data_IF_163833292068
#
_entry.id   IF_163833292068
#
_cell.length_a   1.000
_cell.length_b   1.000
_cell.length_c   1.000
_cell.angle_alpha   90.00
_cell.angle_beta   90.00
_cell.angle_gamma   90.00
#
_symmetry.space_group_name_H-M   'P 1'
#
loop_
_entity.id
_entity.type
_entity.pdbx_description
1 polymer ?
#
# COMPACT_ATOMS: atom_id res chain seq x y z
N UNK A 1 12.88 16.11 21.89
CA UNK A 1 12.78 17.15 20.98
C UNK A 1 13.75 17.74 19.77
N UNK A 2 14.81 17.31 19.56
CA UNK A 2 15.57 16.83 18.59
C UNK A 2 15.02 15.67 17.52
N UNK A 3 15.14 14.74 18.33
CA UNK A 3 14.27 13.82 17.16
C UNK A 3 12.93 13.74 16.23
N UNK A 4 11.93 14.43 17.00
CA UNK A 4 11.13 15.02 16.55
C UNK A 4 10.60 15.87 15.28
N UNK A 5 12.07 16.92 15.98
CA UNK A 5 12.07 17.94 14.56
C UNK A 5 12.90 17.33 13.32
N UNK A 6 14.16 16.35 13.50
CA UNK A 6 14.06 15.73 12.31
C UNK A 6 13.36 15.27 11.54
N UNK A 7 12.52 14.34 12.59
CA UNK A 7 11.29 13.53 11.25
C UNK A 7 10.08 14.25 10.71
N UNK A 8 10.23 15.50 11.60
CA UNK A 8 9.55 16.83 10.24
C UNK A 8 9.78 17.34 9.57
N UNK A 9 11.38 17.45 9.59
CA UNK A 9 11.87 17.58 8.08
C UNK A 9 11.93 16.41 7.36
N UNK A 10 12.41 15.57 7.73
CA UNK A 10 11.87 14.55 6.47
C UNK A 10 10.67 14.18 6.02
N UNK A 11 10.08 14.07 6.83
CA UNK A 11 8.36 14.16 6.29
C UNK A 11 7.76 15.44 5.16
N UNK A 12 8.25 16.59 5.72
CA UNK A 12 8.02 18.02 5.31
C UNK A 12 8.77 17.57 3.21
N UNK A 13 10.23 17.03 3.32
CA UNK A 13 10.96 17.55 2.49
C UNK A 13 10.77 16.35 1.46
N UNK A 14 10.29 14.78 2.12
CA UNK A 14 9.36 12.99 1.34
C UNK A 14 8.26 13.45 0.67
N UNK A 15 7.69 14.05 1.47
CA UNK A 15 5.94 13.83 1.57
C UNK A 15 4.85 15.33 1.99
N UNK A 16 5.85 16.21 2.19
CA UNK A 16 5.43 17.50 2.07
C UNK A 16 3.22 17.83 2.77
N UNK A 17 2.80 18.44 1.29
CA UNK A 17 1.17 18.08 1.62
C UNK A 17 0.58 16.93 1.52
N UNK A 18 1.31 16.06 1.35
CA UNK A 18 0.45 14.76 0.51
C UNK A 18 -0.70 13.95 1.93
N UNK A 19 -1.69 13.78 1.76
CA UNK A 19 -3.27 13.39 2.13
C UNK A 19 -2.83 12.43 2.38
N UNK A 20 -3.67 11.62 3.61
CA UNK A 20 -3.67 10.25 3.34
C UNK A 20 -2.35 9.28 3.79
N UNK A 21 -1.52 9.97 4.08
CA UNK A 21 -0.44 8.60 4.15
C UNK A 21 -0.39 8.05 5.28
N UNK A 22 -0.95 8.54 6.49
CA UNK A 22 -1.42 8.12 7.75
C UNK A 22 -1.93 6.53 7.85
N UNK A 23 -3.33 6.93 6.85
CA UNK A 23 -4.04 6.09 6.43
C UNK A 23 -3.93 5.19 5.63
N UNK A 24 -2.81 4.87 4.46
CA UNK A 24 -2.11 3.81 3.82
C UNK A 24 -1.30 3.49 4.98
N UNK A 25 -0.67 4.15 5.73
CA UNK A 25 0.49 3.46 6.48
C UNK A 25 -0.64 2.59 7.93
N UNK A 26 -1.66 2.53 8.11
CA UNK A 26 -2.56 1.89 9.03
C UNK A 26 -2.72 0.65 7.89
N UNK A 27 -3.56 0.73 6.55
CA UNK A 27 -3.35 -0.55 5.77
C UNK A 27 -2.65 -0.95 5.71
N UNK A 28 -1.28 -0.34 5.19
CA UNK A 28 -0.07 -1.47 5.32
C UNK A 28 0.09 -2.61 6.62
N UNK A 29 0.03 -1.76 7.68
CA UNK A 29 0.03 -2.83 9.00
C UNK A 29 -0.69 -3.95 8.89
N UNK A 30 -2.38 -3.22 8.84
CA UNK A 30 -3.36 -4.13 8.42
C UNK A 30 -2.59 -5.71 8.03
N UNK A 31 -2.62 -5.23 6.54
CA UNK A 31 -2.05 -6.07 5.28
C UNK A 31 -1.21 -7.04 5.66
N UNK A 32 -0.40 -6.44 6.37
CA UNK A 32 0.81 -7.52 6.77
C UNK A 32 0.72 -8.35 7.99
N UNK A 33 -0.11 -7.68 8.98
CA UNK A 33 -0.62 -8.68 9.87
C UNK A 33 -1.64 -9.68 9.63
N UNK A 34 -2.74 -9.16 8.44
CA UNK A 34 -3.50 -10.56 7.90
C UNK A 34 -2.64 -11.54 6.97
N UNK A 35 -1.71 -11.16 6.23
CA UNK A 35 -0.91 -11.52 5.40
C UNK A 35 -0.29 -12.94 6.12
N UNK A 36 0.29 -11.94 7.48
CA UNK A 36 1.28 -13.31 8.41
C UNK A 36 0.23 -14.37 8.78
N UNK A 37 -1.22 -14.02 9.22
CA UNK A 37 -2.22 -15.07 9.45
C UNK A 37 -2.32 -16.06 8.73
N UNK A 38 -2.71 -15.75 7.72
CA UNK A 38 -2.84 -16.39 6.57
C UNK A 38 -1.86 -17.50 5.92
N UNK A 39 -0.05 -17.08 5.84
CA UNK A 39 0.63 -17.50 5.79
C UNK A 39 1.11 -18.36 7.36
N UNK A 40 0.45 -18.21 8.07
CA UNK A 40 0.47 -19.47 9.43
C UNK A 40 -0.66 -20.41 9.12
N UNK A 41 -1.41 -20.10 8.70
CA UNK A 41 -2.80 -21.08 8.35
C UNK A 41 -2.06 -21.99 7.45
N UNK A 42 -1.61 -21.61 6.59
CA UNK A 42 -1.04 -22.34 4.90
C UNK A 42 -0.12 -23.07 4.94
N UNK A 43 1.06 -23.03 6.67
CA UNK A 43 1.63 -23.60 6.80
C UNK A 43 2.79 -23.25 5.49
N UNK A 44 2.88 -22.19 4.89
CA UNK A 44 3.41 -21.25 4.19
C UNK A 44 4.47 -20.38 4.42
N UNK A 45 4.93 -20.02 5.97
CA UNK A 45 5.55 -19.06 6.15
C UNK A 45 7.33 -18.98 5.76
N UNK A 46 6.93 -19.12 4.13
CA UNK A 46 8.37 -18.50 3.51
C UNK A 46 9.11 -17.36 4.01
N UNK A 47 10.45 -16.94 4.71
CA UNK A 47 11.01 -15.95 4.75
C UNK A 47 11.01 -15.15 3.38
N UNK A 48 11.86 -15.81 2.44
CA UNK A 48 12.10 -15.25 0.93
C UNK A 48 10.14 -14.47 0.64
N UNK A 49 9.21 -15.10 0.21
CA UNK A 49 7.60 -14.61 0.20
C UNK A 49 7.50 -13.28 0.96
N UNK A 50 7.71 -13.74 2.12
CA UNK A 50 7.64 -12.05 3.44
C UNK A 50 8.55 -10.76 3.00
N UNK A 51 9.20 -11.35 2.67
CA UNK A 51 10.42 -9.79 2.16
C UNK A 51 10.18 -9.18 1.01
N UNK A 52 9.75 -10.21 -0.28
CA UNK A 52 9.09 -9.68 -1.40
C UNK A 52 7.92 -8.46 -0.93
N UNK A 53 7.10 -9.07 -0.12
CA UNK A 53 6.05 -8.29 0.31
C UNK A 53 6.41 -7.49 0.71
N UNK A 54 7.40 -6.85 1.36
CA UNK A 54 7.99 -5.72 2.17
C UNK A 54 8.80 -4.80 1.68
N UNK A 55 9.38 -5.54 0.31
CA UNK A 55 10.07 -4.88 -0.15
C UNK A 55 9.58 -4.20 -1.30
N UNK A 56 8.00 -4.44 -2.07
CA UNK A 56 7.24 -3.88 -2.86
C UNK A 56 6.79 -2.23 -1.71
N UNK A 57 6.08 -2.72 -0.53
CA UNK A 57 5.69 -1.48 0.31
C UNK A 57 6.59 -0.60 0.64
N UNK A 58 8.31 -0.50 1.09
CA UNK A 58 9.11 0.35 0.14
C UNK A 58 9.01 0.93 -0.90
N UNK A 59 8.81 -0.02 -2.12
CA UNK A 59 8.89 0.93 -3.14
C UNK A 59 7.28 1.80 -3.56
N UNK A 60 6.21 1.63 -2.73
CA UNK A 60 5.06 2.43 -2.39
C UNK A 60 5.70 3.50 -2.36
N UNK A 61 6.38 3.79 -1.24
CA UNK A 61 6.50 5.09 -0.81
C UNK A 61 7.32 5.62 -1.54
N UNK A 62 8.39 5.07 -2.55
CA UNK A 62 9.45 5.78 -3.66
C UNK A 62 9.18 6.80 -4.50
N UNK A 63 7.40 5.88 -5.16
CA UNK A 63 6.40 6.06 -6.27
C UNK A 63 5.91 7.60 -5.44
N UNK A 64 5.44 7.73 -4.15
CA UNK A 64 4.52 8.44 -3.71
C UNK A 64 6.15 9.88 -3.78
N UNK A 65 6.92 9.36 -3.55
CA UNK A 65 8.05 10.62 -2.91
C UNK A 65 7.66 11.07 -4.67
N UNK A 66 8.26 9.86 -5.94
CA UNK A 66 8.22 10.97 -7.26
C UNK A 66 7.13 11.22 -7.55
N UNK A 67 6.03 10.98 -7.07
CA UNK A 67 4.47 11.46 -7.49
C UNK A 67 4.73 13.11 -7.02
N UNK A 68 4.92 13.29 -5.28
CA UNK A 68 5.27 14.37 -5.15
C UNK A 68 6.47 15.37 -5.66
N UNK A 69 7.49 15.25 -5.84
CA UNK A 69 8.55 15.71 -6.84
C UNK A 69 7.71 16.26 -8.32
N UNK A 70 6.78 15.23 -8.59
CA UNK A 70 6.33 15.64 -9.91
C UNK A 70 5.30 16.90 -9.73
N UNK A 71 4.53 17.08 -8.63
CA UNK A 71 3.32 17.83 -8.39
C UNK A 71 4.25 19.64 -7.72
N UNK A 72 5.58 19.34 -7.24
CA UNK A 72 6.33 20.44 -7.34
C UNK A 72 7.00 21.07 -8.47
N UNK A 73 7.27 20.23 -9.40
CA UNK A 73 8.03 20.46 -10.68
C UNK A 73 7.31 21.62 -11.43
N UNK A 74 5.57 20.53 -11.36
CA UNK A 74 4.57 20.73 -11.95
C UNK A 74 4.11 22.37 -11.90
N UNK A 75 3.76 22.56 -10.54
CA UNK A 75 3.10 22.98 -9.39
C UNK A 75 0.99 22.56 -9.57
N UNK A 76 1.67 21.39 -9.86
CA UNK A 76 -0.07 20.60 -9.19
C UNK A 76 -0.62 20.52 -7.99
N UNK A 77 -0.66 21.34 -7.10
CA UNK A 77 -0.74 21.61 -5.69
C UNK A 77 -0.85 20.04 -5.36
N UNK A 78 -0.30 18.95 -5.21
CA UNK A 78 -0.35 17.50 -4.73
C UNK A 78 -1.26 17.10 -5.68
N UNK A 79 -1.98 17.11 -6.51
CA UNK A 79 -2.72 16.09 -7.19
C UNK A 79 -2.45 14.82 -7.55
N UNK A 80 -1.08 14.82 -7.95
CA UNK A 80 -0.76 13.51 -8.77
C UNK A 80 -0.28 13.06 -7.50
N UNK A 81 0.34 13.23 -6.34
CA UNK A 81 0.79 12.73 -4.97
C UNK A 81 -0.72 11.94 -4.24
N UNK A 82 -1.74 12.85 -4.79
CA UNK A 82 -3.28 12.52 -4.29
C UNK A 82 -3.46 11.29 -4.71
N UNK A 83 -3.74 11.35 -5.94
CA UNK A 83 -4.67 9.93 -6.94
C UNK A 83 -3.73 8.90 -6.81
N UNK A 84 -2.13 9.23 -6.76
CA UNK A 84 -1.39 8.09 -6.12
C UNK A 84 -1.23 7.43 -5.23
N UNK A 85 -1.41 8.27 -3.82
CA UNK A 85 -1.85 8.03 -2.69
C UNK A 85 -2.98 6.86 -2.64
N UNK A 86 -4.61 7.34 -3.56
CA UNK A 86 -5.98 6.67 -3.21
C UNK A 86 -5.38 5.33 -4.21
N UNK A 87 -4.42 5.13 -5.32
CA UNK A 87 -4.61 4.12 -5.71
C UNK A 87 -3.84 3.02 -4.93
N UNK A 88 -2.88 3.86 -4.26
CA UNK A 88 -2.04 2.36 -2.96
C UNK A 88 -3.35 1.74 -1.77
N UNK A 89 -3.86 3.02 -1.39
CA UNK A 89 -4.83 2.40 -0.56
C UNK A 89 -5.82 1.90 -0.87
N UNK A 90 -6.88 1.58 -2.48
CA UNK A 90 -7.05 0.82 -3.12
C UNK A 90 -6.52 -0.77 -3.24
N UNK A 91 -5.16 -0.48 -3.61
CA UNK A 91 -4.44 -1.56 -3.45
C UNK A 91 -4.35 -2.67 -2.23
N UNK A 92 -3.84 -1.71 -1.49
CA UNK A 92 -3.99 -2.40 0.11
C UNK A 92 -5.13 -2.67 0.99
N UNK A 93 -6.45 -2.43 0.57
CA UNK A 93 -7.66 -2.81 0.80
C UNK A 93 -7.70 -3.88 -0.15
N UNK A 94 -7.27 -4.23 -1.39
CA UNK A 94 -7.34 -4.99 -1.98
C UNK A 94 -6.88 -6.02 -1.72
N UNK A 95 -5.47 -6.60 -1.06
CA UNK A 95 -4.37 -7.25 -0.58
C UNK A 95 -5.28 -7.95 1.14
N UNK A 96 -5.84 -6.67 1.59
CA UNK A 96 -6.65 -7.25 3.18
C UNK A 96 -7.38 -7.99 2.61
N UNK A 97 -8.41 -7.95 1.77
CA UNK A 97 -9.38 -8.56 1.34
C UNK A 97 -9.48 -10.03 1.11
N UNK A 98 -8.67 -10.02 0.01
CA UNK A 98 -7.88 -11.27 -0.37
C UNK A 98 -7.16 -12.20 1.23
N UNK A 99 -6.40 -11.65 1.51
CA UNK A 99 -5.95 -12.41 2.85
C UNK A 99 -7.28 -13.06 3.84
N UNK A 100 -7.98 -11.83 3.96
CA UNK A 100 -9.07 -12.14 4.80
C UNK A 100 -10.21 -13.18 4.18
N UNK A 101 -10.64 -13.37 3.03
CA UNK A 101 -11.19 -14.48 2.44
C UNK A 101 -10.37 -15.87 2.65
N UNK A 102 -9.13 -15.29 2.32
CA UNK A 102 -8.08 -17.24 2.49
C UNK A 102 -8.05 -17.59 3.93
N UNK A 103 -8.22 -16.36 4.86
CA UNK A 103 -8.24 -16.78 6.32
C UNK A 103 -9.96 -17.27 6.75
N UNK A 104 -10.98 -16.97 5.83
CA UNK A 104 -12.27 -17.51 6.07
C UNK A 104 -13.09 -16.55 6.47
N UNK A 105 -13.11 -15.62 6.31
CA UNK A 105 -13.90 -14.08 6.79
C UNK A 105 -14.98 -14.06 5.45
N UNK A 106 -15.96 -13.87 6.10
CA UNK A 106 -17.37 -13.93 4.92
C UNK A 106 -17.40 -12.24 4.49
N UNK A 107 -16.45 -12.09 2.94
CA UNK A 107 -16.38 -10.85 2.49
C UNK A 107 -17.25 -10.62 1.70
N UNK A 108 -18.57 -9.53 1.39
CA UNK A 108 -19.80 -9.28 0.71
C UNK A 108 -18.97 -9.66 -0.79
N UNK A 109 -19.77 -10.57 -1.92
CA UNK A 109 -19.33 -10.76 -3.18
C UNK A 109 -19.39 -9.66 -4.30
N UNK A 110 -19.93 -8.35 -3.99
CA UNK A 110 -19.61 -7.07 -4.58
C UNK A 110 -18.37 -6.90 -4.62
N UNK A 111 -17.65 -7.17 -2.95
CA UNK A 111 -16.29 -6.56 -3.49
C UNK A 111 -15.33 -7.39 -3.60
N UNK A 112 -15.66 -8.94 -3.42
CA UNK A 112 -14.57 -9.91 -4.31
C UNK A 112 -14.75 -9.16 -5.79
N UNK A 113 -15.44 -9.02 -6.46
CA UNK A 113 -15.94 -9.49 -7.71
C UNK A 113 -15.56 -8.00 -8.64
N UNK A 114 -15.97 -7.14 -8.28
CA UNK A 114 -15.10 -6.40 -8.39
C UNK A 114 -13.51 -5.82 -8.12
N UNK A 115 -13.15 -6.78 -7.03
CA UNK A 115 -11.47 -6.30 -6.96
C UNK A 115 -10.52 -7.48 -7.78
N UNK A 116 -11.09 -8.58 -7.75
CA UNK A 116 -10.89 -9.62 -8.88
C UNK A 116 -10.13 -9.33 -10.31
N UNK A 117 -11.29 -8.16 -10.72
CA UNK A 117 -11.23 -7.99 -12.17
C UNK A 117 -9.56 -7.25 -12.17
N UNK A 118 -9.57 -6.65 -11.20
CA UNK A 118 -8.02 -5.87 -11.42
C UNK A 118 -6.69 -6.44 -11.57
N UNK A 119 -6.99 -7.92 -10.99
CA UNK A 119 -5.49 -8.92 -10.92
C UNK A 119 -5.70 -9.40 -11.87
N UNK A 120 -6.78 -9.69 -12.74
CA UNK A 120 -6.41 -10.59 -14.17
C UNK A 120 -5.87 -9.77 -15.71
N UNK A 121 -5.38 -8.65 -15.29
CA UNK A 121 -4.29 -7.85 -15.97
C UNK A 121 -2.97 -7.74 -16.15
N UNK A 122 -2.68 -8.52 -14.63
CA UNK A 122 -1.07 -8.70 -14.35
C UNK A 122 -0.84 -10.19 -15.25
N UNK A 123 -1.58 -11.19 -15.55
CA UNK A 123 -1.42 -12.66 -16.04
C UNK A 123 -1.47 -12.39 -17.89
N UNK A 124 -1.54 -11.52 -18.08
CA UNK A 124 -1.45 -11.29 -19.83
C UNK A 124 -0.15 -10.60 -20.75
N UNK A 125 0.90 -10.45 -20.13
CA UNK A 125 2.10 -9.85 -20.24
C UNK A 125 2.96 -10.86 -19.43
N UNK A 126 3.41 -12.09 -20.12
CA UNK A 126 4.40 -12.97 -20.12
C UNK A 126 4.59 -13.42 -21.99
#
# INVERSE_FOLDING_TARGET
MIIGANLEVFHAYLFGSVKYLDLLFVLMIVDIVTGVAKAYKEGKLRSRTAWFGYARKLGIFGAIILANVIDVVLDLKGSVAFVTVLFYIANEGLSILENLTQLGVKVPSFIKDKLLVIQQEKGDKE
#
